data_IF_638101824282
#
_entry.id   IF_638101824282
#
_cell.length_a   1.000
_cell.length_b   1.000
_cell.length_c   1.000
_cell.angle_alpha   90.00
_cell.angle_beta   90.00
_cell.angle_gamma   90.00
#
_symmetry.space_group_name_H-M   'P 1'
#
loop_
_entity.id
_entity.type
_entity.pdbx_description
1 polymer ?
#
# COMPACT_ATOMS: atom_id res chain seq x y z
N UNK A 1 -7.88 -6.04 8.30
CA UNK A 1 -6.90 -5.61 7.61
C UNK A 1 -6.91 -4.19 8.09
N UNK A 2 -5.67 -3.18 7.83
CA UNK A 2 -5.44 -1.86 8.18
C UNK A 2 -6.61 -1.25 7.26
N UNK A 3 -7.05 -0.15 7.48
CA UNK A 3 -8.25 0.69 6.59
C UNK A 3 -8.19 2.18 6.53
N UNK A 4 -8.00 2.99 5.65
CA UNK A 4 -7.73 3.93 4.74
C UNK A 4 -9.15 4.52 4.48
N UNK A 5 -9.40 5.51 4.75
CA UNK A 5 -10.80 6.61 4.00
C UNK A 5 -10.01 7.36 3.05
N UNK A 6 -9.91 7.44 1.75
CA UNK A 6 -10.17 8.89 0.75
C UNK A 6 -11.15 9.18 0.05
N UNK A 7 -10.98 10.70 0.02
CA UNK A 7 -12.09 10.94 -0.77
C UNK A 7 -11.36 11.24 -1.81
N UNK A 8 -12.03 11.12 -2.97
CA UNK A 8 -11.72 11.46 -4.55
C UNK A 8 -12.05 13.04 -4.74
N UNK A 9 -10.80 13.66 -5.07
CA UNK A 9 -10.66 14.79 -5.32
C UNK A 9 -10.71 15.70 -6.60
N UNK A 10 -10.66 16.52 -6.90
CA UNK A 10 -11.41 16.85 -8.65
C UNK A 10 -9.91 17.01 -9.11
N UNK A 11 -8.57 17.17 -8.74
CA UNK A 11 -7.52 17.25 -9.83
C UNK A 11 -6.79 15.50 -9.53
N UNK A 12 -7.60 14.83 -9.26
CA UNK A 12 -7.17 13.05 -9.47
C UNK A 12 -8.01 12.73 -10.75
N UNK A 13 -9.17 13.33 -11.51
CA UNK A 13 -10.21 13.16 -12.94
C UNK A 13 -9.34 13.20 -13.82
N UNK A 14 -9.65 12.21 -14.90
CA UNK A 14 -8.85 12.24 -16.31
C UNK A 14 -10.07 13.50 -16.97
N UNK A 15 -10.28 13.14 -18.39
CA UNK A 15 -10.60 13.79 -19.15
C UNK A 15 -12.43 13.33 -18.89
N UNK A 16 -12.47 11.93 -18.89
CA UNK A 16 -13.76 11.28 -18.46
C UNK A 16 -14.24 11.58 -17.43
N UNK A 17 -14.27 11.78 -16.40
CA UNK A 17 -14.99 12.34 -14.97
C UNK A 17 -14.06 11.45 -13.87
N UNK A 18 -13.30 10.09 -14.44
CA UNK A 18 -12.98 8.82 -13.63
C UNK A 18 -11.25 9.46 -13.17
N UNK A 19 -11.04 8.73 -12.07
CA UNK A 19 -10.22 8.58 -11.16
C UNK A 19 -9.06 8.13 -12.16
N UNK A 20 -7.91 9.57 -12.31
CA UNK A 20 -6.86 8.60 -13.47
C UNK A 20 -6.42 7.78 -12.93
N UNK A 21 -6.34 6.79 -13.69
CA UNK A 21 -5.43 5.30 -12.99
C UNK A 21 -3.76 5.39 -12.52
N UNK A 22 -3.59 6.42 -12.80
CA UNK A 22 -1.88 7.01 -11.98
C UNK A 22 -2.52 7.02 -10.28
N UNK A 23 -3.96 7.93 -10.47
CA UNK A 23 -3.81 8.40 -8.58
C UNK A 23 -3.87 6.95 -8.40
N UNK A 24 -4.61 5.67 -8.18
CA UNK A 24 -4.90 4.43 -7.82
C UNK A 24 -3.11 4.24 -6.93
N UNK A 25 -2.22 4.29 -7.77
CA UNK A 25 -1.02 3.59 -6.99
C UNK A 25 -0.58 4.82 -5.94
N UNK A 26 -0.87 6.46 -5.91
CA UNK A 26 -0.95 6.90 -4.96
C UNK A 26 -1.95 6.53 -3.46
N UNK A 27 -3.10 6.12 -3.67
CA UNK A 27 -4.05 5.56 -3.06
C UNK A 27 -3.35 4.82 -2.27
N UNK A 28 -3.23 3.22 -2.93
CA UNK A 28 -2.34 2.12 -2.40
C UNK A 28 -1.26 3.07 -1.77
N UNK A 29 -0.48 3.80 -2.13
CA UNK A 29 0.64 3.92 -1.16
C UNK A 29 0.69 4.46 0.04
N UNK A 30 -0.78 5.86 -0.22
CA UNK A 30 -1.30 6.70 1.39
C UNK A 30 -1.16 5.40 2.30
N UNK A 31 -2.43 4.31 1.94
CA UNK A 31 -2.52 3.44 2.75
C UNK A 31 -1.50 2.64 3.14
N UNK A 32 -0.39 1.94 2.29
CA UNK A 32 0.66 1.63 3.25
C UNK A 32 1.68 1.96 3.98
N UNK A 33 1.48 3.48 3.91
CA UNK A 33 2.43 4.84 4.62
C UNK A 33 1.16 4.59 5.92
N UNK A 34 0.39 4.69 5.93
CA UNK A 34 -0.74 4.72 7.40
C UNK A 34 -0.54 3.64 7.95
N UNK A 35 -0.83 2.17 7.48
CA UNK A 35 -0.57 0.63 7.76
C UNK A 35 0.76 1.21 8.54
N UNK A 36 1.51 1.63 8.14
CA UNK A 36 3.06 1.22 8.66
C UNK A 36 3.04 2.04 9.81
N UNK A 37 2.72 3.62 10.15
CA UNK A 37 2.75 3.95 11.08
C UNK A 37 1.54 3.87 12.33
N UNK A 38 0.48 3.24 12.05
CA UNK A 38 -0.25 2.33 13.11
C UNK A 38 0.55 1.24 13.61
N UNK A 39 1.62 0.75 12.71
CA UNK A 39 2.14 -0.30 13.27
C UNK A 39 3.21 -0.20 14.02
N UNK A 40 3.47 1.29 14.48
CA UNK A 40 4.40 1.97 14.51
C UNK A 40 6.19 1.63 14.34
N UNK A 41 5.99 1.83 12.91
CA UNK A 41 7.25 1.93 12.44
C UNK A 41 7.22 2.57 10.89
N UNK A 42 7.47 4.11 10.91
CA UNK A 42 7.13 4.88 10.10
C UNK A 42 8.53 4.54 8.89
N UNK A 43 8.05 5.04 7.68
CA UNK A 43 9.01 5.15 6.63
C UNK A 43 10.02 6.25 6.99
N UNK A 44 10.09 7.40 7.59
CA UNK A 44 10.91 8.37 8.16
C UNK A 44 11.61 7.93 9.16
N UNK A 45 11.53 6.56 10.21
CA UNK A 45 12.28 6.29 11.17
C UNK A 45 13.10 5.29 10.60
N UNK A 46 13.05 4.25 9.49
CA UNK A 46 13.55 3.64 8.39
C UNK A 46 14.69 4.35 8.00
N UNK A 47 14.43 5.22 7.02
CA UNK A 47 15.35 6.01 6.38
C UNK A 47 16.42 6.61 7.36
N UNK A 48 16.04 7.13 8.62
CA UNK A 48 16.91 7.68 9.15
C UNK A 48 18.08 6.31 10.04
N UNK A 49 17.58 5.38 10.40
CA UNK A 49 18.28 4.10 10.74
C UNK A 49 18.82 3.39 9.58
N UNK A 50 18.90 3.97 8.48
CA UNK A 50 19.91 3.15 7.03
C UNK A 50 19.15 2.58 6.59
N UNK A 51 17.42 2.38 6.21
CA UNK A 51 16.95 1.19 5.67
C UNK A 51 16.18 1.98 4.50
N UNK A 52 15.51 1.56 3.42
CA UNK A 52 15.03 2.10 2.14
C UNK A 52 14.16 0.93 1.85
N UNK A 53 13.03 1.07 1.95
CA UNK A 53 11.58 0.33 1.57
C UNK A 53 11.61 0.78 0.34
N UNK A 54 11.96 -0.59 -0.75
CA UNK A 54 11.37 -0.11 -2.06
C UNK A 54 10.56 -1.47 -2.90
N UNK A 55 9.24 -0.20 -3.70
CA UNK A 55 8.97 -0.95 -4.92
C UNK A 55 9.52 -2.01 -5.41
N UNK A 56 9.30 -3.43 -5.60
CA UNK A 56 9.98 -3.86 -6.48
C UNK A 56 9.38 -4.85 -7.57
N UNK A 57 7.98 -4.70 -7.25
CA UNK A 57 6.67 -5.22 -8.53
C UNK A 57 5.26 -4.57 -8.07
N UNK A 58 4.52 -4.67 -8.91
CA UNK A 58 3.24 -3.79 -8.64
C UNK A 58 1.98 -4.51 -9.69
N UNK A 59 1.25 -5.12 -9.01
CA UNK A 59 0.21 -5.61 -9.92
C UNK A 59 -1.13 -5.01 -9.55
N UNK A 60 -1.63 -4.53 -10.30
CA UNK A 60 -3.52 -3.57 -10.28
C UNK A 60 -4.29 -3.92 -11.45
N UNK A 61 -5.37 -4.33 -10.56
CA UNK A 61 -6.54 -4.46 -11.69
C UNK A 61 -7.29 -3.75 -11.23
N UNK A 62 -8.07 -3.39 -12.10
CA UNK A 62 -9.10 -2.00 -12.15
C UNK A 62 -10.32 -2.10 -12.53
N UNK A 63 -11.34 -2.34 -11.55
CA UNK A 63 -12.27 -3.43 -11.92
C UNK A 63 -14.00 -2.49 -12.08
N UNK A 64 -13.56 -1.34 -11.39
CA UNK A 64 -14.56 -0.19 -11.41
C UNK A 64 -14.48 1.02 -11.76
N UNK A 65 -15.16 2.56 -12.40
CA UNK A 65 -15.02 3.58 -12.22
C UNK A 65 -14.92 4.03 -10.88
N UNK A 66 -14.11 5.51 -10.47
CA UNK A 66 -14.19 6.13 -9.02
C UNK A 66 -14.48 7.78 -9.74
N UNK A 67 -15.50 8.16 -8.61
CA UNK A 67 -15.95 9.63 -9.51
C UNK A 67 -15.53 11.10 -8.44
N UNK A 68 -16.11 12.22 -8.41
CA UNK A 68 -15.72 12.74 -7.98
C UNK A 68 -16.41 13.05 -6.29
N UNK A 69 -15.50 13.37 -5.46
CA UNK A 69 -16.11 13.12 -4.15
C UNK A 69 -16.42 11.69 -3.53
N UNK A 70 -16.20 10.49 -4.39
CA UNK A 70 -16.48 9.26 -3.68
C UNK A 70 -15.81 9.10 -2.72
N UNK A 71 -16.13 8.29 -1.65
CA UNK A 71 -15.47 7.74 -0.22
C UNK A 71 -15.03 6.46 -0.87
N UNK A 72 -13.59 6.06 -0.68
CA UNK A 72 -13.04 5.19 -1.32
C UNK A 72 -12.05 4.32 0.10
N UNK A 73 -12.70 3.17 0.58
CA UNK A 73 -12.15 2.47 1.64
C UNK A 73 -11.29 1.70 1.25
N UNK A 74 -9.76 1.66 1.81
CA UNK A 74 -8.47 0.93 1.27
C UNK A 74 -8.43 -0.03 2.26
N UNK A 75 -8.11 -1.22 2.05
CA UNK A 75 -8.02 -2.34 3.22
C UNK A 75 -6.59 -2.40 2.73
N UNK A 76 -5.85 -2.60 3.77
CA UNK A 76 -4.35 -3.07 3.09
C UNK A 76 -3.84 -4.49 4.75
N UNK A 77 -3.25 -5.30 4.06
CA UNK A 77 -2.99 -6.28 4.79
C UNK A 77 -1.12 -6.79 4.26
N UNK A 78 -1.00 -7.41 4.81
CA UNK A 78 0.37 -8.21 4.24
C UNK A 78 0.47 -9.83 3.97
N UNK A 79 0.33 -10.36 3.33
CA UNK A 79 0.16 -11.94 2.85
C UNK A 79 1.36 -12.58 3.27
N UNK A 80 2.28 -12.21 2.92
CA UNK A 80 4.08 -12.83 3.01
C UNK A 80 4.66 -11.64 3.47
N UNK A 81 5.78 -12.59 4.34
CA UNK A 81 7.03 -11.95 4.79
C UNK A 81 8.30 -12.26 4.75
N UNK A 82 9.39 -12.03 3.60
CA UNK A 82 10.26 -13.01 3.58
C UNK A 82 11.27 -12.41 4.15
N UNK A 83 12.84 -12.82 4.31
CA UNK A 83 14.02 -11.99 4.63
C UNK A 83 14.15 -10.54 4.28
N UNK A 84 13.69 -10.13 2.81
CA UNK A 84 14.58 -8.86 2.69
C UNK A 84 13.17 -8.17 2.05
N UNK A 85 11.79 -8.63 1.56
CA UNK A 85 10.70 -8.48 1.01
C UNK A 85 9.70 -8.90 2.05
N UNK A 86 8.43 -8.10 1.28
CA UNK A 86 7.01 -8.16 1.95
C UNK A 86 6.22 -8.71 0.89
N UNK A 87 4.81 -9.01 0.87
CA UNK A 87 4.11 -9.00 -0.14
C UNK A 87 2.69 -8.30 0.21
N UNK A 88 2.48 -7.47 -0.20
CA UNK A 88 1.50 -6.60 0.40
C UNK A 88 -0.08 -6.93 -0.40
N UNK A 89 -1.44 -6.82 0.03
CA UNK A 89 -2.46 -6.99 -0.71
C UNK A 89 -3.36 -5.90 0.14
N UNK A 90 -4.05 -5.24 -1.43
CA UNK A 90 -5.09 -3.56 -0.80
C UNK A 90 -6.00 -3.99 -1.53
N UNK A 91 -6.86 -3.68 -1.24
CA UNK A 91 -8.43 -3.63 -1.88
C UNK A 91 -9.02 -2.10 -2.01
N UNK A 92 -9.71 -1.42 -3.17
CA UNK A 92 -10.33 -0.50 -2.60
C UNK A 92 -11.64 -0.27 -2.94
N UNK A 93 -12.55 -0.12 -2.10
CA UNK A 93 -14.14 -0.29 -2.14
C UNK A 93 -14.85 0.86 -2.27
N UNK A 94 -15.95 0.76 -2.94
CA UNK A 94 -16.81 2.28 -3.07
C UNK A 94 -18.38 1.71 -2.38
N UNK A 95 -18.73 1.39 -1.14
CA UNK A 95 -19.64 0.97 -0.98
C UNK A 95 -19.27 -0.61 -1.29
N UNK A 96 -19.94 -0.98 -1.88
CA UNK A 96 -20.32 -3.03 -1.83
C UNK A 96 -19.71 -3.08 -3.44
N UNK A 97 -19.02 -2.03 -4.25
CA UNK A 97 -18.28 -2.16 -5.28
C UNK A 97 -17.05 -2.06 -4.95
N UNK A 98 -15.89 -3.45 -5.71
CA UNK A 98 -14.42 -3.17 -5.53
C UNK A 98 -14.68 -2.62 -7.07
N UNK A 99 -13.42 -1.30 -6.48
CA UNK A 99 -13.10 -0.84 -7.67
C UNK A 99 -11.66 -0.99 -7.72
N UNK A 100 -11.12 -1.14 -7.27
CA UNK A 100 -9.53 -1.88 -7.89
C UNK A 100 -8.78 -2.90 -6.55
N UNK A 101 -7.90 -3.29 -6.68
CA UNK A 101 -7.22 -4.60 -6.08
C UNK A 101 -5.82 -4.33 -6.65
N UNK A 102 -4.85 -4.04 -5.57
CA UNK A 102 -3.34 -4.32 -5.57
C UNK A 102 -2.23 -5.61 -5.19
N UNK A 103 -1.32 -5.84 -5.79
CA UNK A 103 -0.52 -7.29 -4.99
C UNK A 103 0.78 -5.87 -5.07
N UNK A 104 1.47 -5.88 -3.98
CA UNK A 104 2.57 -5.29 -4.48
C UNK A 104 3.71 -5.68 -3.57
N UNK A 105 4.99 -6.30 -4.23
CA UNK A 105 6.10 -6.45 -3.33
C UNK A 105 7.59 -5.46 -2.70
N UNK A 106 7.40 -5.16 -1.66
CA UNK A 106 8.65 -3.96 -0.76
C UNK A 106 9.45 -5.12 -0.77
N UNK A 107 10.85 -4.38 -0.89
CA UNK A 107 12.04 -5.21 -0.74
C UNK A 107 12.60 -4.19 -0.31
N UNK A 108 13.77 -4.28 0.86
CA UNK A 108 14.23 -3.52 2.40
C UNK A 108 15.78 -3.43 1.91
N UNK A 109 16.09 -2.42 1.44
CA UNK A 109 17.25 -2.31 0.88
C UNK A 109 18.62 -1.35 1.85
N UNK A 110 19.70 -1.22 1.79
CA UNK A 110 20.56 -0.28 2.16
C UNK A 110 20.43 1.09 1.46
N UNK A 111 20.82 2.17 1.75
CA UNK A 111 20.67 3.67 0.72
C UNK A 111 21.63 3.35 -0.81
N UNK A 112 22.73 2.29 -0.63
CA UNK A 112 23.17 2.17 -1.89
C UNK A 112 22.48 1.06 -2.63
N UNK A 113 21.35 0.85 -2.11
CA UNK A 113 20.10 -0.57 -3.06
C UNK A 113 20.94 -1.71 -2.87
N UNK A 114 21.05 -2.40 -1.54
CA UNK A 114 22.06 -3.66 -1.73
C UNK A 114 20.61 -4.11 -1.01
N UNK A 115 20.18 -5.17 -1.55
CA UNK A 115 19.23 -5.96 -0.34
C UNK A 115 19.34 -6.26 0.84
N UNK A 116 18.79 -5.94 1.88
CA UNK A 116 19.00 -6.63 3.16
C UNK A 116 18.09 -6.79 4.17
N UNK A 117 18.03 -7.68 5.22
CA UNK A 117 17.17 -8.34 6.08
C UNK A 117 16.33 -7.12 7.00
N UNK A 118 15.10 -7.66 6.97
CA UNK A 118 14.52 -6.46 8.02
C UNK A 118 15.03 -6.22 8.69
N UNK A 119 15.13 -5.07 9.06
CA UNK A 119 15.20 -4.59 10.82
C UNK A 119 14.49 -5.51 11.69
N UNK A 120 14.70 -5.93 12.80
CA UNK A 120 13.64 -6.69 13.97
C UNK A 120 12.64 -5.76 14.16
N UNK A 121 12.81 -4.34 14.71
CA UNK A 121 11.38 -3.83 14.74
C UNK A 121 10.61 -3.86 13.76
N UNK A 122 10.93 -3.45 12.44
CA UNK A 122 10.68 -3.47 11.33
C UNK A 122 9.63 -4.84 11.19
N UNK A 123 10.44 -6.22 11.81
CA UNK A 123 9.76 -7.42 11.52
C UNK A 123 8.50 -7.07 12.22
N UNK A 124 8.55 -7.38 13.74
CA UNK A 124 7.51 -7.09 14.41
C UNK A 124 6.26 -6.39 13.87
N UNK A 125 6.54 -5.01 13.90
CA UNK A 125 5.61 -4.21 13.13
C UNK A 125 4.59 -4.68 11.75
N UNK A 126 5.55 -4.99 10.84
CA UNK A 126 4.84 -5.79 9.51
C UNK A 126 3.82 -7.24 9.81
N UNK A 127 4.30 -8.01 11.19
CA UNK A 127 3.81 -9.24 11.80
C UNK A 127 2.71 -8.82 11.98
N UNK A 128 2.21 -7.86 12.31
CA UNK A 128 0.94 -7.22 13.09
C UNK A 128 0.09 -7.64 11.67
N UNK A 129 0.70 -6.86 10.35
CA UNK A 129 -0.62 -6.20 9.20
C UNK A 129 -0.40 -7.94 8.52
N UNK A 130 0.19 -9.20 9.12
CA UNK A 130 -0.34 -10.40 8.08
C UNK A 130 -1.64 -10.66 8.18
N UNK A 131 -2.15 -11.18 6.89
CA UNK A 131 -3.43 -11.46 7.03
C UNK A 131 -3.19 -12.89 5.65
N UNK A 132 -5.20 -13.48 5.73
CA UNK A 132 -4.83 -14.38 5.13
C UNK A 132 -4.83 -13.49 3.46
N UNK A 133 -4.47 -13.83 2.70
CA UNK A 133 -4.71 -13.98 1.29
C UNK A 133 -6.26 -13.96 0.92
N UNK A 134 -6.77 -13.48 0.48
CA UNK A 134 -7.95 -13.07 -0.10
C UNK A 134 -8.27 -13.13 -1.78
N UNK A 135 -9.07 -13.87 -2.20
CA UNK A 135 -9.41 -14.62 -3.15
C UNK A 135 -10.42 -13.64 -4.11
#
# INVERSE_FOLDING_TARGET
MHETIIKVRFNELDSYGHVNHSNYLHYFEEARISAMDEAGKSIDQLLNEGFLLVVAQIETRFLAPAYLSDSLLIESGITQIRRASAQWFQRITKGKTVVAIQNTRVGCTTPQGKPCKFPNELQQAIKELLVTKEK
#
